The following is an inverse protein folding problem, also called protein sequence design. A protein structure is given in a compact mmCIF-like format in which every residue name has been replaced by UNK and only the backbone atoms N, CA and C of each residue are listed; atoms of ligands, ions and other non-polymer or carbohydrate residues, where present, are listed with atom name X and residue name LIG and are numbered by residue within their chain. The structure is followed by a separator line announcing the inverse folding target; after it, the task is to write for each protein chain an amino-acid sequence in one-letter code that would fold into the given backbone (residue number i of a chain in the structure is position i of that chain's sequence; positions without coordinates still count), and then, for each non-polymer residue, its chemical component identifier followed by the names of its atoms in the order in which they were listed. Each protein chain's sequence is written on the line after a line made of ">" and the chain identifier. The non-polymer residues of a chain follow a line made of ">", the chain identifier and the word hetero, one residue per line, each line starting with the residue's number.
data_IF_297545870279
#
_entry.id   IF_297545870279
#
_cell.length_a   1.000
_cell.length_b   1.000
_cell.length_c   1.000
_cell.angle_alpha   90.00
_cell.angle_beta   90.00
_cell.angle_gamma   90.00
#
_symmetry.space_group_name_H-M   'P 1'
#
loop_
_entity.id
_entity.type
_entity.pdbx_description
1 polymer ?
#
# COMPACT_ATOMS: atom_id res chain seq x y z
N UNK A 1 1.59 18.55 -25.81
CA UNK A 1 3.12 18.39 -26.03
C UNK A 1 3.48 18.93 -24.63
N UNK A 2 3.00 20.09 -24.43
CA UNK A 2 3.39 20.74 -22.79
C UNK A 2 3.36 19.63 -21.68
N UNK A 3 2.30 18.96 -22.00
CA UNK A 3 1.66 18.07 -20.53
C UNK A 3 2.19 16.81 -20.33
N UNK A 4 3.20 16.39 -21.23
CA UNK A 4 3.56 15.29 -21.49
C UNK A 4 5.17 15.45 -20.97
N UNK A 5 5.83 16.54 -21.27
CA UNK A 5 6.81 17.27 -20.76
C UNK A 5 6.78 17.49 -19.14
N UNK A 6 5.71 18.09 -18.85
CA UNK A 6 5.54 18.49 -17.19
C UNK A 6 5.60 17.00 -16.64
N UNK A 7 4.31 16.06 -17.11
CA UNK A 7 4.30 14.73 -16.60
C UNK A 7 5.58 13.93 -16.25
N UNK A 8 6.46 14.33 -17.28
CA UNK A 8 7.92 13.48 -17.18
C UNK A 8 8.62 13.69 -16.09
N UNK A 9 8.71 15.41 -15.83
CA UNK A 9 9.32 16.22 -14.33
C UNK A 9 8.65 15.73 -13.48
N UNK A 10 7.75 15.48 -13.28
CA UNK A 10 6.96 15.19 -12.12
C UNK A 10 7.05 13.65 -11.70
N UNK A 11 7.24 12.92 -12.66
CA UNK A 11 7.84 11.38 -12.91
C UNK A 11 9.12 11.44 -11.69
N UNK A 12 9.84 12.33 -12.87
CA UNK A 12 11.01 12.08 -12.03
C UNK A 12 11.73 12.72 -10.22
N UNK A 13 10.84 13.84 -10.06
CA UNK A 13 10.96 14.71 -8.66
C UNK A 13 10.01 13.66 -7.78
N UNK A 14 9.06 12.82 -7.73
CA UNK A 14 8.62 11.62 -7.74
C UNK A 14 9.52 10.29 -7.36
N UNK A 15 10.30 10.11 -8.11
CA UNK A 15 11.14 9.16 -7.73
C UNK A 15 12.37 9.39 -6.94
N UNK A 16 12.94 10.58 -7.30
CA UNK A 16 13.96 11.44 -6.21
C UNK A 16 13.53 11.28 -4.79
N UNK A 17 12.29 12.11 -4.46
CA UNK A 17 11.45 12.00 -2.94
C UNK A 17 11.48 10.57 -2.38
N UNK A 18 10.87 9.23 -3.38
CA UNK A 18 10.37 8.33 -3.04
C UNK A 18 11.76 7.89 -2.81
N UNK A 19 13.01 7.74 -3.17
CA UNK A 19 14.60 7.56 -2.84
C UNK A 19 14.65 7.97 -1.61
N UNK A 20 14.59 9.30 -1.33
CA UNK A 20 14.85 9.97 0.09
C UNK A 20 14.33 9.14 1.11
N UNK A 21 13.08 9.01 0.70
CA UNK A 21 12.22 8.21 2.12
C UNK A 21 12.19 6.87 2.21
N UNK A 22 12.34 6.54 0.98
CA UNK A 22 12.86 5.24 1.63
C UNK A 22 14.61 4.97 2.54
N UNK A 23 15.42 5.88 1.89
CA UNK A 23 16.55 6.01 3.24
C UNK A 23 16.31 6.37 4.48
N UNK A 24 15.46 7.04 4.64
CA UNK A 24 14.70 7.67 6.17
C UNK A 24 13.80 7.04 6.51
N UNK A 25 13.27 5.76 6.38
CA UNK A 25 12.34 4.74 6.55
C UNK A 25 12.76 4.34 7.50
N UNK A 26 14.03 4.14 7.99
CA UNK A 26 14.46 3.17 8.94
C UNK A 26 14.41 3.97 10.20
N UNK A 27 14.33 5.42 9.97
CA UNK A 27 14.44 6.15 11.42
C UNK A 27 13.28 6.84 11.26
N UNK A 28 12.11 6.55 10.53
CA UNK A 28 11.10 7.08 10.69
C UNK A 28 10.04 6.41 11.13
N UNK A 29 9.93 5.18 10.88
CA UNK A 29 8.76 4.32 11.28
C UNK A 29 9.82 2.55 12.05
N UNK A 30 8.98 2.20 13.11
CA UNK A 30 9.26 0.70 13.29
C UNK A 30 8.71 -0.17 12.28
N UNK A 31 8.01 0.42 11.64
CA UNK A 31 7.66 -1.47 10.64
C UNK A 31 6.76 -0.29 9.37
N UNK A 32 7.30 -0.54 8.66
CA UNK A 32 7.05 -0.58 6.76
C UNK A 32 6.26 -1.67 5.73
N UNK A 33 4.91 -1.78 6.11
CA UNK A 33 4.77 -2.86 4.89
C UNK A 33 4.30 -2.52 3.69
N UNK A 34 5.39 -2.91 2.46
CA UNK A 34 4.71 -2.61 0.68
C UNK A 34 4.24 -3.24 0.22
N UNK A 35 2.85 -3.52 -0.15
CA UNK A 35 2.23 -4.67 -0.84
C UNK A 35 1.97 -4.54 -2.45
N UNK A 36 2.20 -4.30 -3.60
CA UNK A 36 2.09 -4.38 -4.91
C UNK A 36 0.58 -5.34 -5.18
N UNK A 37 -0.50 -4.41 -4.83
CA UNK A 37 -2.01 -5.08 -5.21
C UNK A 37 -2.02 -4.84 -6.90
N UNK A 38 -2.74 -6.37 -7.43
CA UNK A 38 -2.61 -6.53 -8.42
C UNK A 38 -3.93 -5.25 -9.33
N UNK A 39 -4.51 -5.07 -8.24
CA UNK A 39 -5.75 -3.89 -8.77
C UNK A 39 -5.93 -2.84 -7.49
N UNK A 40 -5.55 -1.39 -8.25
CA UNK A 40 -6.02 -0.57 -7.44
C UNK A 40 -7.29 -0.31 -6.74
N UNK A 41 -6.54 -0.43 -5.37
CA UNK A 41 -7.83 -0.52 -4.24
C UNK A 41 -8.37 0.86 -4.12
N UNK A 42 -9.72 1.31 -4.32
CA UNK A 42 -10.55 2.33 -3.30
C UNK A 42 -10.70 3.06 -2.35
N UNK A 43 -11.01 1.40 -1.86
CA UNK A 43 -11.04 1.56 -0.26
C UNK A 43 -9.83 0.61 0.55
N UNK A 44 -9.96 0.88 1.52
CA UNK A 44 -9.18 -0.31 3.00
C UNK A 44 -9.60 -0.28 4.79
N UNK A 45 -9.97 -0.82 5.24
CA UNK A 45 -10.68 -1.24 5.91
C UNK A 45 -10.39 -2.26 6.91
N UNK A 46 -9.91 -2.10 8.00
CA UNK A 46 -9.37 -3.02 9.15
C UNK A 46 -10.85 -4.01 9.53
N UNK A 47 -10.84 -5.30 9.83
CA UNK A 47 -11.69 -5.99 10.74
C UNK A 47 -11.21 -5.98 11.82
N UNK A 48 -12.11 -5.94 13.39
CA UNK A 48 -11.29 -6.18 13.67
C UNK A 48 -11.53 -7.34 14.64
N UNK A 49 -11.37 -8.30 14.01
CA UNK A 49 -10.91 -9.60 14.05
C UNK A 49 -9.01 -10.05 13.74
N UNK A 50 -8.66 -9.99 15.25
CA UNK A 50 -7.53 -10.48 15.39
C UNK A 50 -6.75 -11.84 15.27
N UNK A 51 -6.43 -12.66 14.84
CA UNK A 51 -5.77 -14.36 15.14
C UNK A 51 -4.34 -14.02 15.70
N UNK A 52 -4.28 -14.75 16.86
CA UNK A 52 -2.96 -15.05 17.16
C UNK A 52 -2.95 -16.15 17.51
N UNK A 53 -2.07 -16.99 16.65
CA UNK A 53 -1.41 -17.73 16.75
C UNK A 53 -0.75 -18.62 17.39
N UNK A 54 -0.89 -19.80 18.47
CA UNK A 54 -0.35 -19.87 19.78
C UNK A 54 1.11 -20.29 19.35
N UNK A 55 2.06 -19.70 20.29
CA UNK A 55 4.13 -20.12 20.07
C UNK A 55 4.24 -18.97 19.12
N UNK A 56 3.79 -18.22 18.44
CA UNK A 56 3.92 -16.89 17.17
C UNK A 56 4.40 -15.98 17.71
N UNK A 57 4.95 -15.12 17.05
CA UNK A 57 5.25 -13.51 17.50
C UNK A 57 4.62 -12.84 17.17
N UNK A 58 3.44 -12.83 16.38
CA UNK A 58 2.72 -12.33 14.69
C UNK A 58 1.46 -12.50 15.24
N UNK A 59 0.46 -11.32 15.25
CA UNK A 59 -0.91 -11.13 15.12
C UNK A 59 -0.97 -11.44 13.49
N UNK A 60 -2.43 -11.52 13.25
CA UNK A 60 -2.46 -12.41 11.78
C UNK A 60 -4.18 -11.15 11.99
N UNK A 61 -3.52 -10.02 11.33
CA UNK A 61 -4.98 -8.82 10.76
C UNK A 61 -5.50 -9.31 9.48
N UNK A 62 -7.19 -8.83 8.92
CA UNK A 62 -7.52 -9.35 8.16
C UNK A 62 -8.05 -7.14 7.47
N UNK A 63 -7.07 -6.92 6.70
CA UNK A 63 -7.82 -5.54 6.14
C UNK A 63 -8.55 -6.25 5.01
N UNK A 64 -10.01 -5.23 4.78
CA UNK A 64 -11.04 -5.03 3.67
C UNK A 64 -10.09 -4.72 2.30
N UNK A 65 -10.09 -4.64 1.60
CA UNK A 65 -9.70 -3.51 -0.37
C UNK A 65 -10.70 -4.04 -0.73
N UNK A 66 -11.96 -2.35 -1.16
CA UNK A 66 -12.72 -2.49 -2.32
C UNK A 66 -12.09 -2.07 -3.26
N UNK A 67 -11.94 -3.27 -4.18
CA UNK A 67 -11.50 -2.87 -5.94
C UNK A 67 -12.79 -2.65 -6.68
N UNK A 68 -12.89 -1.31 -7.09
CA UNK A 68 -13.84 -0.54 -8.46
C UNK A 68 -13.55 -1.49 -9.83
N UNK A 69 -13.29 -2.71 -9.59
CA UNK A 69 -13.87 -3.03 -10.60
C UNK A 69 -15.62 -3.05 -10.96
N UNK A 70 -16.39 -2.58 -11.59
CA UNK A 70 -17.96 -3.13 -11.62
C UNK A 70 -18.76 -4.42 -11.72
N UNK A 71 -17.63 -5.47 -10.86
CA UNK A 71 -17.71 -6.56 -10.69
C UNK A 71 -17.67 -6.99 -9.27
N UNK A 72 -18.49 -7.03 -8.14
CA UNK A 72 -18.73 -7.22 -6.75
C UNK A 72 -17.90 -8.77 -7.29
N UNK A 73 -17.31 -9.51 -6.81
CA UNK A 73 -16.56 -10.84 -6.09
C UNK A 73 -16.50 -10.48 -4.71
N UNK A 74 -16.79 -10.40 -4.16
CA UNK A 74 -16.20 -10.81 -2.74
C UNK A 74 -15.85 -12.19 -2.42
N UNK A 75 -14.72 -12.82 -2.80
CA UNK A 75 -13.97 -13.91 -2.26
C UNK A 75 -13.42 -13.61 -1.23
N UNK A 76 -14.17 -15.14 -0.37
CA UNK A 76 -13.84 -15.55 0.75
C UNK A 76 -12.13 -15.58 1.38
#
# INVERSE_FOLDING_TARGET
>A
MEAAFDNAVEECVINEEYKIWKKNTAFLYDLVMTHALEWPSLTVQWLPDVTRPEGKDFSIHRPVLGTQHLMNKTTF
#
